data_IF_991694776008
#
_entry.id   IF_991694776008
#
_cell.length_a   1.000
_cell.length_b   1.000
_cell.length_c   1.000
_cell.angle_alpha   90.00
_cell.angle_beta   90.00
_cell.angle_gamma   90.00
#
_symmetry.space_group_name_H-M   'P 1'
#
loop_
_entity.id
_entity.type
_entity.pdbx_description
1 polymer ?
#
# COMPACT_ATOMS: atom_id res chain seq x y z
N UNK A 1 -16.77 11.02 -19.13
CA UNK A 1 -16.68 10.59 -19.95
C UNK A 1 -15.35 9.76 -19.25
N UNK A 2 -14.24 10.84 -18.71
CA UNK A 2 -13.18 10.25 -17.92
C UNK A 2 -13.18 9.39 -16.82
N UNK A 3 -14.26 9.54 -15.87
CA UNK A 3 -14.48 8.82 -14.57
C UNK A 3 -15.36 7.31 -15.50
N UNK A 4 -16.38 6.93 -16.48
CA UNK A 4 -16.67 5.88 -16.64
C UNK A 4 -15.23 5.13 -17.58
N UNK A 5 -14.20 5.67 -18.18
CA UNK A 5 -13.01 5.28 -18.78
C UNK A 5 -12.21 4.81 -17.10
N UNK A 6 -11.72 5.28 -15.86
CA UNK A 6 -10.86 4.97 -14.69
C UNK A 6 -11.64 3.78 -14.05
N UNK A 7 -13.22 3.75 -13.97
CA UNK A 7 -13.97 2.93 -13.66
C UNK A 7 -13.96 1.54 -14.34
N UNK A 8 -13.80 1.52 -16.05
CA UNK A 8 -13.71 0.32 -16.75
C UNK A 8 -12.16 0.30 -16.70
N UNK A 9 -11.00 0.76 -15.85
CA UNK A 9 -9.79 0.21 -16.17
C UNK A 9 -9.65 -0.34 -14.33
N UNK A 10 -10.25 0.41 -13.38
CA UNK A 10 -10.20 -0.26 -12.22
C UNK A 10 -10.95 -1.72 -12.39
N UNK A 11 -11.78 -1.52 -13.00
CA UNK A 11 -12.76 -3.21 -13.02
C UNK A 11 -11.81 -4.43 -13.91
N UNK A 12 -10.39 -4.22 -14.59
CA UNK A 12 -9.74 -4.94 -15.08
C UNK A 12 -8.29 -5.61 -14.39
N UNK A 13 -8.81 -4.90 -12.67
CA UNK A 13 -7.44 -5.64 -11.86
C UNK A 13 -8.00 -6.53 -10.63
N UNK A 14 -8.76 -6.91 -11.05
CA UNK A 14 -9.35 -8.04 -9.87
C UNK A 14 -8.95 -9.05 -9.81
N UNK A 15 -7.89 -9.16 -8.85
CA UNK A 15 -6.96 -10.51 -8.65
C UNK A 15 -8.05 -11.28 -8.20
N UNK A 16 -7.89 -12.69 -8.65
CA UNK A 16 -8.61 -13.75 -8.03
C UNK A 16 -7.53 -14.90 -6.83
N UNK A 17 -8.34 -14.51 -6.02
CA UNK A 17 -7.23 -15.42 -5.13
C UNK A 17 -8.52 -16.51 -4.74
N UNK A 18 -8.16 -17.98 -4.97
CA UNK A 18 -8.85 -18.63 -4.71
C UNK A 18 -8.21 -19.74 -3.21
N UNK A 19 -8.78 -20.04 -1.65
CA UNK A 19 -8.52 -20.25 -1.06
C UNK A 19 -9.23 -21.60 -0.91
N UNK A 20 -8.68 -22.68 -0.70
CA UNK A 20 -9.33 -24.07 0.01
C UNK A 20 -8.41 -24.82 0.73
N UNK A 21 -9.01 -25.27 1.74
CA UNK A 21 -8.70 -25.90 3.15
C UNK A 21 -8.08 -27.64 2.51
N UNK A 22 -7.29 -28.06 3.17
CA UNK A 22 -6.72 -29.30 2.20
C UNK A 22 -6.53 -30.17 3.66
N UNK A 23 -6.75 -31.66 3.39
CA UNK A 23 -6.14 -32.11 4.99
C UNK A 23 -4.52 -32.07 5.31
N UNK A 24 -4.20 -31.79 5.13
CA UNK A 24 -2.70 -31.55 4.94
C UNK A 24 -1.91 -29.68 5.36
N UNK A 25 -3.58 -28.50 5.14
CA UNK A 25 -3.10 -27.54 5.19
C UNK A 25 -3.95 -26.26 4.11
N UNK A 26 -3.68 -25.52 3.39
CA UNK A 26 -4.42 -24.77 2.69
C UNK A 26 -3.82 -25.03 1.24
N UNK A 27 -4.57 -24.78 0.18
CA UNK A 27 -4.03 -24.02 -1.30
C UNK A 27 -4.44 -23.26 -1.61
N UNK A 28 -3.48 -21.78 -2.09
CA UNK A 28 -3.99 -20.67 -2.67
C UNK A 28 -3.83 -20.59 -4.44
N UNK A 29 -4.67 -20.57 -4.99
CA UNK A 29 -4.63 -20.08 -6.07
C UNK A 29 -4.43 -18.80 -6.68
N UNK A 30 -2.83 -18.32 -7.07
CA UNK A 30 -3.12 -16.85 -7.91
C UNK A 30 -3.18 -16.78 -8.56
N UNK A 31 -4.20 -16.24 -9.85
CA UNK A 31 -4.58 -16.20 -11.24
C UNK A 31 -4.05 -17.39 -11.85
N UNK A 32 -2.57 -17.95 -12.24
CA UNK A 32 -1.90 -18.97 -13.04
C UNK A 32 -0.81 -20.06 -11.60
N UNK A 33 -0.44 -19.36 -10.84
CA UNK A 33 0.35 -19.90 -9.84
C UNK A 33 -0.38 -20.82 -8.47
N UNK A 34 -0.40 -21.67 -8.14
CA UNK A 34 -0.58 -22.52 -7.28
C UNK A 34 0.59 -22.89 -5.81
N UNK A 35 0.21 -22.44 -4.60
CA UNK A 35 1.08 -22.44 -3.58
C UNK A 35 0.36 -23.02 -2.67
N UNK A 36 1.31 -23.67 -1.48
CA UNK A 36 0.78 -24.51 -1.18
C UNK A 36 1.45 -24.49 1.01
N UNK A 37 0.71 -24.16 1.30
CA UNK A 37 0.46 -23.81 2.92
C UNK A 37 0.74 -24.87 4.01
N UNK A 38 1.15 -25.19 5.15
CA UNK A 38 1.27 -26.18 6.23
C UNK A 38 0.18 -25.33 7.18
N UNK A 39 0.46 -24.32 7.44
CA UNK A 39 -0.49 -23.90 8.83
C UNK A 39 -0.98 -22.18 8.28
N UNK A 40 -2.01 -21.78 9.15
CA UNK A 40 -2.53 -20.68 8.98
C UNK A 40 -1.50 -19.39 9.08
N UNK A 41 -0.30 -19.93 9.32
CA UNK A 41 0.53 -18.71 9.88
C UNK A 41 1.30 -18.61 8.76
N UNK A 42 1.99 -19.46 7.77
CA UNK A 42 2.38 -19.58 6.18
C UNK A 42 1.54 -19.36 5.34
N UNK A 43 0.25 -19.43 5.49
CA UNK A 43 -1.29 -18.42 4.48
C UNK A 43 -1.13 -17.66 4.62
N UNK A 44 -1.07 -16.59 5.88
CA UNK A 44 -1.40 -15.13 6.17
C UNK A 44 0.08 -14.81 5.44
N UNK A 45 1.45 -15.11 5.98
CA UNK A 45 2.80 -14.74 5.25
C UNK A 45 2.77 -14.87 4.09
N UNK A 46 2.51 -16.00 3.33
CA UNK A 46 2.18 -15.97 1.68
C UNK A 46 1.89 -14.88 1.36
N UNK A 47 0.39 -14.44 1.83
CA UNK A 47 -1.05 -14.12 1.29
C UNK A 47 0.09 -12.57 0.99
N UNK A 48 0.61 -12.04 2.33
CA UNK A 48 1.41 -10.92 1.80
C UNK A 48 2.67 -10.60 1.17
N UNK A 49 3.04 -12.00 1.21
CA UNK A 49 4.03 -11.72 -0.02
C UNK A 49 3.25 -11.68 -1.88
N UNK A 50 2.34 -12.94 -1.82
CA UNK A 50 2.57 -12.85 -3.33
C UNK A 50 1.14 -12.23 -4.24
N UNK A 51 0.09 -11.87 -2.70
CA UNK A 51 -0.47 -10.66 -3.14
C UNK A 51 0.02 -9.65 -3.06
N UNK A 52 0.24 -9.37 -1.99
CA UNK A 52 1.33 -7.68 -1.54
C UNK A 52 0.06 -7.05 -1.02
N UNK A 53 0.67 -5.90 -0.05
CA UNK A 53 -0.45 -4.58 -0.11
C UNK A 53 0.45 -4.01 -0.89
N UNK A 54 -0.57 -3.15 -1.78
CA UNK A 54 -0.15 -2.05 -2.79
C UNK A 54 0.86 -1.26 -2.43
N UNK A 55 2.01 -1.08 -1.77
CA UNK A 55 2.87 -0.29 -1.32
C UNK A 55 3.99 0.20 -2.57
N UNK A 56 4.75 1.00 -2.33
CA UNK A 56 5.70 0.81 -3.23
C UNK A 56 6.95 -0.04 -3.22
N UNK A 57 6.92 -0.04 -2.34
CA UNK A 57 8.38 -0.97 -1.56
C UNK A 57 7.59 -2.75 -1.58
N UNK A 58 8.49 -3.71 -1.25
CA UNK A 58 8.06 -4.67 -0.82
C UNK A 58 7.63 -4.93 0.47
N UNK A 59 7.29 -5.57 1.25
CA UNK A 59 6.97 -5.30 2.54
C UNK A 59 8.39 -6.11 3.38
N UNK A 60 9.54 -5.69 4.41
CA UNK A 60 10.47 -6.67 4.92
C UNK A 60 9.36 -7.95 5.88
N UNK A 61 10.29 -8.98 6.51
CA UNK A 61 10.15 -9.73 7.15
C UNK A 61 9.30 -9.52 8.29
N UNK A 62 9.80 -8.67 8.54
CA UNK A 62 9.56 -8.05 9.98
C UNK A 62 8.15 -6.85 9.87
N UNK A 63 8.09 -6.21 9.16
CA UNK A 63 6.36 -5.91 8.90
C UNK A 63 5.66 -6.81 8.33
N UNK A 64 5.71 -8.13 7.87
CA UNK A 64 4.81 -9.13 7.59
C UNK A 64 4.65 -9.93 8.56
N UNK A 65 5.35 -10.25 9.92
CA UNK A 65 5.13 -10.74 10.80
C UNK A 65 4.24 -9.62 11.62
N UNK A 66 4.47 -8.44 11.54
CA UNK A 66 4.10 -7.68 12.77
C UNK A 66 2.28 -7.16 11.85
N UNK A 67 2.13 -7.49 10.78
CA UNK A 67 0.97 -7.38 10.11
C UNK A 67 0.07 -8.86 9.88
N UNK A 68 0.93 -10.18 10.35
CA UNK A 68 0.11 -11.54 10.35
C UNK A 68 -0.54 -11.59 11.71
N UNK A 69 0.54 -10.78 13.16
CA UNK A 69 0.16 -10.65 14.39
C UNK A 69 -1.25 -10.04 14.45
N UNK A 70 -0.80 -8.52 13.51
CA UNK A 70 -2.07 -7.94 13.76
C UNK A 70 -3.96 -8.35 13.00
N UNK A 71 -3.77 -9.25 11.95
CA UNK A 71 -4.47 -10.05 11.61
C UNK A 71 -5.16 -11.15 12.93
N UNK A 72 -4.02 -11.67 13.65
CA UNK A 72 -4.61 -12.80 14.37
C UNK A 72 -5.22 -11.95 15.73
N UNK A 73 -5.06 -10.99 16.38
CA UNK A 73 -5.56 -10.16 16.67
C UNK A 73 -6.57 -9.32 16.86
N UNK A 74 -6.46 -9.08 15.40
CA UNK A 74 -7.85 -8.39 14.82
C UNK A 74 -7.66 -6.97 14.96
N UNK A 75 -6.48 -6.62 14.99
CA UNK A 75 -5.70 -5.07 15.22
C UNK A 75 -5.22 -4.70 13.93
N UNK A 76 -5.26 -5.42 13.14
CA UNK A 76 -4.70 -4.97 10.93
C UNK A 76 -5.33 -4.09 10.86
N UNK A 77 -6.54 -3.87 11.05
CA UNK A 77 -7.40 -2.37 10.41
C UNK A 77 -7.22 -1.28 10.69
N UNK A 78 -6.84 -1.55 12.52
CA UNK A 78 -6.89 0.19 13.09
C UNK A 78 -5.26 0.51 13.06
N UNK A 79 -4.25 -0.74 12.50
CA UNK A 79 -2.80 -0.62 12.27
C UNK A 79 -3.11 -0.02 10.89
N UNK A 80 -3.30 -0.25 9.84
CA UNK A 80 -3.84 -0.08 8.70
C UNK A 80 -3.98 1.64 8.12
N UNK A 81 -5.04 1.85 9.58
CA UNK A 81 -5.66 3.43 9.48
C UNK A 81 -5.07 4.14 9.69
N UNK A 82 -3.79 3.88 10.70
CA UNK A 82 -2.92 4.44 11.80
C UNK A 82 -1.49 4.95 10.57
N UNK A 83 -1.32 3.87 9.76
CA UNK A 83 -0.28 4.16 8.50
C UNK A 83 -1.02 4.65 7.61
N UNK A 84 -2.17 5.15 7.40
CA UNK A 84 -3.11 5.44 6.27
C UNK A 84 -2.96 7.22 6.68
N UNK A 85 -3.39 7.61 8.20
CA UNK A 85 -3.22 8.95 8.33
C UNK A 85 -1.88 9.30 8.82
N UNK A 86 -0.81 8.97 9.09
CA UNK A 86 0.72 9.45 9.34
C UNK A 86 0.53 9.74 7.76
N UNK A 87 0.62 8.54 6.64
CA UNK A 87 0.91 9.29 5.41
C UNK A 87 0.53 10.21 4.92
N UNK A 88 -0.90 10.59 5.53
CA UNK A 88 -1.65 11.98 4.86
C UNK A 88 -1.23 12.94 5.49
N UNK A 89 -0.72 12.74 6.92
CA UNK A 89 -0.18 13.64 7.60
C UNK A 89 1.44 14.70 6.93
N UNK A 90 1.88 13.02 6.67
CA UNK A 90 3.01 13.02 5.82
C UNK A 90 3.19 14.45 4.66
N UNK A 91 2.16 14.22 3.84
CA UNK A 91 1.65 14.72 2.19
C UNK A 91 1.16 15.65 2.73
N UNK A 92 0.90 16.49 4.00
CA UNK A 92 0.12 17.78 3.67
C UNK A 92 1.90 18.54 4.45
N UNK A 93 2.16 17.89 5.32
CA UNK A 93 3.74 18.47 5.30
C UNK A 93 4.51 19.07 4.06
N UNK A 94 4.58 18.04 3.19
CA UNK A 94 5.43 18.16 1.89
C UNK A 94 4.47 19.35 1.04
N UNK A 95 2.67 19.42 1.31
CA UNK A 95 2.69 20.47 0.50
C UNK A 95 2.97 21.97 1.00
N UNK A 96 3.10 21.87 2.36
CA UNK A 96 3.72 22.97 2.99
C UNK A 96 4.77 23.42 2.67
N UNK A 97 5.83 22.37 2.56
CA UNK A 97 7.07 22.96 2.33
C UNK A 97 7.09 23.55 0.67
N UNK A 98 6.73 22.40 -0.01
CA UNK A 98 6.52 22.78 -1.61
C UNK A 98 6.17 24.32 -1.54
N UNK A 99 4.76 24.85 -0.79
CA UNK A 99 4.18 25.89 -0.68
C UNK A 99 5.11 27.05 -0.81
N UNK A 100 6.14 26.89 0.84
CA UNK A 100 6.96 27.87 0.84
C UNK A 100 8.44 27.88 -0.03
N UNK A 101 8.91 27.08 -0.20
CA UNK A 101 9.66 26.75 -0.83
C UNK A 101 9.14 27.49 -2.65
N UNK A 102 8.40 27.54 -3.04
CA UNK A 102 7.41 28.21 -3.97
C UNK A 102 7.74 29.88 -3.47
N UNK A 103 7.45 30.16 -2.42
CA UNK A 103 7.38 31.48 -2.48
C UNK A 103 8.61 32.09 -2.26
N UNK A 104 9.47 31.64 -1.75
CA UNK A 104 11.43 31.79 -1.80
C UNK A 104 11.58 31.71 -2.55
N UNK A 105 11.04 30.70 -3.48
CA UNK A 105 11.58 31.37 -5.03
C UNK A 105 11.07 32.41 -6.09
N UNK A 106 9.70 32.82 -5.61
CA UNK A 106 9.35 33.62 -5.97
C UNK A 106 10.01 35.33 -5.71
N UNK A 107 10.41 35.59 -3.79
CA UNK A 107 10.91 36.23 -3.53
C UNK A 107 11.97 36.30 -4.43
N UNK A 108 12.99 35.45 -4.14
CA UNK A 108 14.41 35.65 -4.79
C UNK A 108 14.63 36.39 -6.28
N UNK A 109 12.98 35.24 -7.16
CA UNK A 109 13.28 36.21 -8.35
C UNK A 109 12.72 37.38 -8.55
N UNK A 110 12.14 38.32 -7.92
CA UNK A 110 11.51 39.60 -7.96
C UNK A 110 12.94 40.17 -7.29
N UNK A 111 13.59 39.91 -6.17
CA UNK A 111 14.82 40.47 -5.70
C UNK A 111 15.92 40.67 -6.89
N UNK A 112 16.08 39.74 -7.86
CA UNK A 112 16.90 39.49 -8.96
C UNK A 112 16.26 40.42 -10.45
N UNK A 113 15.08 40.61 -9.81
CA UNK A 113 14.34 41.53 -11.21
C UNK A 113 14.70 43.07 -10.76
N UNK A 114 15.24 43.39 -9.90
CA UNK A 114 15.21 44.82 -9.37
C UNK A 114 16.38 45.65 -9.27
N UNK A 115 17.16 45.11 -10.25
CA UNK A 115 18.44 45.64 -10.32
C UNK A 115 18.63 46.25 -11.73
N UNK A 116 17.64 46.52 -12.60
CA UNK A 116 17.78 47.17 -14.03
C UNK A 116 17.27 48.68 -14.26
#
# INVERSE_FOLDING_TARGET
MAQKKEQKEQASKRIALLVRTMVNGYSVELEHEGYMYYDVQSLLEGLFVHVGMNRLEAMTKDEIKTMVEAVKDGSAIKKLQAEVNELKAAIDEQKKLIREQKRVIKESKNELNIDE
#
